data_IF_934092743796
#
_entry.id   IF_934092743796
#
_cell.length_a   1.000
_cell.length_b   1.000
_cell.length_c   1.000
_cell.angle_alpha   90.00
_cell.angle_beta   90.00
_cell.angle_gamma   90.00
#
_symmetry.space_group_name_H-M   'P 1'
#
loop_
_entity.id
_entity.type
_entity.pdbx_description
1 polymer ?
#
# COMPACT_ATOMS: atom_id res chain seq x y z
N UNK A 1 -4.64 12.30 23.63
CA UNK A 1 -4.92 12.71 22.44
C UNK A 1 -3.74 12.10 21.48
N UNK A 2 -3.55 11.32 20.95
CA UNK A 2 -2.41 11.26 19.92
C UNK A 2 -2.91 10.55 18.53
N UNK A 3 -1.92 9.89 18.19
CA UNK A 3 -2.51 9.41 16.89
C UNK A 3 -3.54 8.89 16.35
N UNK A 4 -4.34 9.49 15.38
CA UNK A 4 -5.25 8.80 14.60
C UNK A 4 -4.75 7.49 13.94
N UNK A 5 -5.05 5.94 14.17
CA UNK A 5 -4.57 5.09 13.51
C UNK A 5 -5.95 4.56 12.80
N UNK A 6 -5.93 4.54 11.01
CA UNK A 6 -6.43 3.48 10.29
C UNK A 6 -5.84 2.13 10.05
N UNK A 7 -7.01 0.89 10.85
CA UNK A 7 -6.62 -0.31 10.41
C UNK A 7 -7.70 -0.43 9.23
N UNK A 8 -7.02 -0.67 8.00
CA UNK A 8 -8.27 -0.51 6.53
C UNK A 8 -9.08 -2.39 6.73
N UNK A 9 -9.99 -2.14 7.08
CA UNK A 9 -10.43 -3.38 6.68
C UNK A 9 -11.10 -4.08 5.58
N UNK A 10 -10.50 -5.93 5.49
CA UNK A 10 -10.49 -6.14 4.20
C UNK A 10 -12.06 -5.76 3.22
N UNK A 11 -13.22 -5.56 3.86
CA UNK A 11 -14.42 -4.73 3.29
C UNK A 11 -14.72 -3.69 2.92
N UNK A 12 -13.66 -3.32 3.32
CA UNK A 12 -13.49 -1.87 3.04
C UNK A 12 -13.87 -1.60 1.43
N UNK A 13 -14.87 -0.61 0.66
CA UNK A 13 -14.97 -0.48 -0.67
C UNK A 13 -13.58 0.77 -0.85
N UNK A 14 -12.70 -0.07 -1.52
CA UNK A 14 -11.53 1.18 -1.70
C UNK A 14 -11.88 2.30 -3.09
N UNK A 15 -12.98 2.04 -3.71
CA UNK A 15 -13.68 3.22 -4.53
C UNK A 15 -14.51 4.44 -3.84
N UNK A 16 -14.92 3.84 -3.15
CA UNK A 16 -16.23 4.42 -2.20
C UNK A 16 -16.39 4.68 -0.74
N UNK A 17 -15.81 4.28 -0.40
CA UNK A 17 -16.33 4.01 0.95
C UNK A 17 -14.97 4.93 1.97
N UNK A 18 -14.34 5.61 1.62
CA UNK A 18 -13.42 5.70 2.14
C UNK A 18 -13.88 7.14 3.46
N UNK A 19 -12.98 6.53 4.80
CA UNK A 19 -13.37 7.85 6.04
C UNK A 19 -13.26 9.37 5.60
N UNK A 20 -13.96 10.43 5.81
CA UNK A 20 -13.62 11.70 5.55
C UNK A 20 -12.75 12.42 6.60
N UNK A 21 -12.42 11.74 7.87
CA UNK A 21 -11.09 12.25 8.61
C UNK A 21 -9.92 12.24 8.07
N UNK A 22 -8.73 12.89 8.79
CA UNK A 22 -7.26 12.78 8.85
C UNK A 22 -6.52 11.92 9.63
N UNK A 23 -5.51 11.64 9.16
CA UNK A 23 -5.21 10.31 10.02
C UNK A 23 -3.70 10.84 10.46
N UNK A 24 -3.53 10.06 11.46
CA UNK A 24 -1.50 10.05 11.20
C UNK A 24 -1.04 8.85 10.87
N UNK A 25 -1.82 7.95 10.69
CA UNK A 25 -1.38 6.25 10.34
C UNK A 25 -2.47 5.71 9.56
N UNK A 26 -2.05 4.67 8.51
CA UNK A 26 -2.97 3.96 7.82
C UNK A 26 -1.61 2.38 7.88
N UNK A 27 -3.00 1.80 8.35
CA UNK A 27 -1.88 0.10 8.30
C UNK A 27 -3.14 -0.91 7.52
N UNK A 28 -2.18 -1.72 6.92
CA UNK A 28 -3.18 -2.76 6.24
C UNK A 28 -1.56 -4.11 5.98
N UNK A 29 -2.75 -5.34 6.08
CA UNK A 29 -2.01 -6.61 6.21
C UNK A 29 -2.59 -7.09 5.02
N UNK A 30 -1.76 -8.22 4.11
CA UNK A 30 -2.13 -9.50 3.61
C UNK A 30 -3.71 -9.03 2.45
N UNK A 31 -3.89 -7.39 1.96
CA UNK A 31 -4.38 -7.06 1.14
C UNK A 31 -4.08 -6.85 -0.39
N UNK A 32 -2.95 -6.54 -0.26
CA UNK A 32 -2.63 -5.89 -2.16
C UNK A 32 -2.47 -7.07 -3.02
N UNK A 33 -2.20 -8.09 -2.22
CA UNK A 33 -2.35 -9.81 -3.11
C UNK A 33 -3.51 -9.93 -3.32
N UNK A 34 -4.36 -9.86 -2.57
CA UNK A 34 -5.92 -10.64 -2.73
C UNK A 34 -6.66 -9.63 -3.71
N UNK A 35 -6.56 -8.24 -3.61
CA UNK A 35 -7.64 -7.39 -4.16
C UNK A 35 -7.45 -7.08 -5.84
N UNK A 36 -8.15 -7.24 -6.73
CA UNK A 36 -7.92 -7.29 -7.80
C UNK A 36 -6.92 -6.05 -8.48
N UNK A 37 -6.09 -6.00 -9.11
CA UNK A 37 -5.21 -5.13 -9.36
C UNK A 37 -5.59 -3.56 -9.95
N UNK A 38 -6.82 -3.57 -10.70
CA UNK A 38 -7.36 -2.28 -10.96
C UNK A 38 -7.55 -1.54 -9.46
N UNK A 39 -7.80 -2.53 -8.33
CA UNK A 39 -7.95 -1.69 -6.96
C UNK A 39 -7.00 -0.99 -6.63
N UNK A 40 -6.05 -1.23 -6.86
CA UNK A 40 -4.51 -0.82 -6.07
C UNK A 40 -4.33 0.76 -6.43
N UNK A 41 -4.87 1.19 -7.87
CA UNK A 41 -4.97 2.59 -7.73
C UNK A 41 -6.06 3.76 -7.19
N UNK A 42 -7.14 2.95 -6.93
CA UNK A 42 -7.93 3.74 -5.91
C UNK A 42 -7.68 3.31 -4.41
N UNK A 43 -7.39 2.53 -4.03
CA UNK A 43 -6.42 2.44 -2.43
C UNK A 43 -5.53 3.26 -2.10
N UNK A 44 -4.53 3.53 -3.27
CA UNK A 44 -3.24 4.17 -3.16
C UNK A 44 -4.13 5.94 -3.02
N UNK A 45 -5.03 6.10 -3.95
CA UNK A 45 -5.73 7.32 -4.08
C UNK A 45 -6.56 8.28 -2.57
N UNK A 46 -7.26 7.06 -2.28
CA UNK A 46 -7.72 6.83 -0.82
C UNK A 46 -6.73 6.81 0.62
N UNK A 47 -5.73 6.47 0.31
CA UNK A 47 -4.48 6.45 1.39
C UNK A 47 -4.32 7.80 1.62
N UNK A 48 -3.78 8.33 0.07
CA UNK A 48 -3.13 9.71 0.19
C UNK A 48 -3.99 10.17 0.70
N UNK A 49 -5.43 10.44 0.64
CA UNK A 49 -6.40 11.49 0.87
C UNK A 49 -6.55 11.40 2.36
N UNK A 50 -6.50 10.28 2.64
CA UNK A 50 -6.80 10.13 4.60
C UNK A 50 -6.15 10.58 5.41
N UNK A 51 -4.60 10.59 5.04
CA UNK A 51 -3.32 11.11 5.35
C UNK A 51 -2.99 11.70 5.24
N UNK A 52 -2.78 12.74 6.72
CA UNK A 52 -1.95 14.14 6.78
C UNK A 52 -0.66 14.43 6.52
N UNK A 53 0.02 14.76 5.91
CA UNK A 53 1.00 15.33 5.49
C UNK A 53 2.23 14.92 6.88
N UNK A 54 3.24 13.98 6.64
CA UNK A 54 4.06 13.41 7.04
C UNK A 54 3.08 12.00 8.11
N UNK A 55 1.75 12.11 7.72
CA UNK A 55 1.43 10.10 7.95
C UNK A 55 2.08 9.32 7.03
N UNK A 56 2.39 8.16 7.96
CA UNK A 56 2.43 7.00 7.62
C UNK A 56 1.71 5.63 7.33
N UNK A 57 1.95 5.13 6.10
CA UNK A 57 0.87 4.11 5.71
C UNK A 57 1.91 3.21 5.82
N UNK A 58 1.96 1.88 6.39
CA UNK A 58 1.88 0.51 6.32
C UNK A 58 1.63 -0.57 5.88
N UNK A 59 2.24 -0.87 4.74
CA UNK A 59 1.83 -2.50 3.95
C UNK A 59 2.55 -3.54 4.51
N UNK A 60 2.30 -4.33 4.87
CA UNK A 60 2.85 -6.11 4.80
C UNK A 60 2.06 -7.05 4.29
N UNK A 61 3.02 -7.51 3.66
CA UNK A 61 2.44 -8.94 2.97
C UNK A 61 4.04 -8.88 1.83
N UNK A 62 3.19 -10.14 0.66
CA UNK A 62 4.75 -10.77 0.20
C UNK A 62 4.57 -9.56 -0.95
N UNK A 63 5.76 -9.18 -1.55
CA UNK A 63 5.77 -8.67 -3.08
C UNK A 63 7.09 -9.29 -3.86
N UNK A 64 6.94 -8.93 -5.27
CA UNK A 64 8.15 -9.00 -5.93
C UNK A 64 9.15 -7.71 -6.35
N UNK A 65 10.13 -8.20 -6.86
CA UNK A 65 11.43 -7.08 -6.58
C UNK A 65 11.88 -7.50 -7.92
N UNK A 66 11.62 -6.18 -9.29
CA UNK A 66 12.26 -6.69 -10.59
C UNK A 66 11.58 -7.68 -11.23
N UNK A 67 10.18 -8.20 -10.83
CA UNK A 67 9.43 -9.05 -11.64
C UNK A 67 9.49 -10.16 -11.05
N UNK A 68 10.51 -10.88 -10.47
CA UNK A 68 10.87 -11.59 -9.60
C UNK A 68 10.26 -12.20 -8.22
N UNK A 69 10.04 -12.94 -7.64
CA UNK A 69 9.94 -13.81 -6.18
C UNK A 69 10.88 -13.70 -5.57
N UNK A 70 10.91 -13.35 -3.97
CA UNK A 70 12.02 -13.70 -3.36
C UNK A 70 11.64 -15.17 -2.86
N UNK A 71 10.88 -16.16 -2.67
CA UNK A 71 11.02 -17.41 -2.97
C UNK A 71 10.59 -18.15 -3.46
N UNK A 72 10.98 -19.34 -3.35
CA UNK A 72 9.75 -20.25 -4.08
C UNK A 72 8.63 -20.55 -3.73
N UNK A 73 8.29 -20.22 -2.04
CA UNK A 73 7.61 -20.50 -1.28
C UNK A 73 6.67 -19.50 -1.84
N UNK A 74 6.91 -17.98 -2.48
CA UNK A 74 6.38 -17.01 -2.60
C UNK A 74 5.42 -17.64 -4.04
N UNK A 75 6.63 -17.74 -4.54
CA UNK A 75 6.01 -18.26 -6.08
C UNK A 75 4.80 -19.08 -6.14
N UNK A 76 4.98 -20.57 -5.40
CA UNK A 76 4.20 -21.06 -5.15
C UNK A 76 2.65 -20.38 -4.73
N UNK A 77 2.66 -19.51 -3.69
CA UNK A 77 1.45 -18.84 -3.11
C UNK A 77 1.01 -18.12 -4.35
N UNK A 78 1.73 -17.33 -4.82
CA UNK A 78 1.57 -16.38 -6.17
C UNK A 78 0.25 -17.25 -6.95
N UNK A 79 0.77 -18.93 -7.24
CA UNK A 79 -0.25 -19.18 -8.19
C UNK A 79 -1.63 -20.09 -8.00
N UNK A 80 -1.25 -20.89 -6.35
CA UNK A 80 -2.36 -20.20 -5.58
C UNK A 80 -3.33 -19.09 -5.30
N UNK A 81 -2.80 -18.28 -5.50
CA UNK A 81 -3.69 -16.96 -5.52
C UNK A 81 -4.26 -16.65 -6.43
N UNK A 82 -3.91 -16.96 -7.42
CA UNK A 82 -4.26 -16.91 -9.26
C UNK A 82 -5.34 -17.85 -9.49
N UNK A 83 -4.79 -18.99 -9.16
CA UNK A 83 -6.03 -20.11 -9.14
C UNK A 83 -7.47 -19.85 -8.70
N UNK A 84 -7.65 -19.25 -7.46
CA UNK A 84 -8.36 -18.61 -6.75
C UNK A 84 -9.13 -17.59 -7.28
N UNK A 85 -8.39 -16.63 -7.98
CA UNK A 85 -8.97 -15.74 -8.47
C UNK A 85 -7.68 -14.74 -9.49
N UNK A 86 -8.15 -15.02 -10.47
CA UNK A 86 -7.01 -14.52 -11.99
C UNK A 86 -6.59 -13.10 -11.38
N UNK A 87 -7.32 -12.60 -10.91
CA UNK A 87 -6.96 -10.75 -10.77
C UNK A 87 -6.10 -10.63 -9.64
N UNK A 88 -5.71 -11.79 -8.79
CA UNK A 88 -5.35 -11.62 -7.56
C UNK A 88 -3.43 -12.38 -8.01
N UNK A 89 -2.71 -11.60 -7.29
CA UNK A 89 -1.26 -11.95 -7.10
C UNK A 89 -0.63 -11.10 -6.36
N UNK A 90 0.66 -11.91 -6.05
CA UNK A 90 1.66 -11.18 -5.54
C UNK A 90 2.07 -9.48 -6.20
N UNK A 91 1.74 -8.63 -6.02
CA UNK A 91 2.69 -7.43 -6.85
C UNK A 91 3.88 -6.91 -6.68
N UNK A 92 4.12 -6.12 -8.00
CA UNK A 92 5.84 -5.78 -8.22
C UNK A 92 5.88 -4.75 -7.24
N UNK A 93 6.95 -4.44 -6.34
CA UNK A 93 7.47 -3.19 -5.52
C UNK A 93 7.22 -2.13 -6.51
N UNK A 94 8.07 -2.21 -7.66
CA UNK A 94 7.89 -0.95 -8.69
C UNK A 94 6.38 -0.21 -8.93
N UNK A 95 5.67 -1.10 -9.13
CA UNK A 95 4.65 -0.46 -9.48
C UNK A 95 3.80 -0.14 -8.36
N UNK A 96 3.81 -1.26 -7.31
CA UNK A 96 3.10 -0.17 -5.54
C UNK A 96 4.06 0.97 -5.42
N UNK A 97 5.58 1.06 -5.76
CA UNK A 97 6.25 2.64 -5.15
C UNK A 97 5.58 3.61 -6.20
N UNK A 98 5.40 3.32 -7.94
CA UNK A 98 4.93 4.12 -8.47
C UNK A 98 3.51 5.06 -8.48
N UNK A 99 2.43 3.52 -7.77
CA UNK A 99 1.02 4.57 -7.77
C UNK A 99 1.04 4.93 -6.28
N UNK A 100 1.89 4.88 -5.22
CA UNK A 100 2.17 5.44 -4.03
C UNK A 100 2.53 6.91 -4.79
N UNK A 101 3.63 6.96 -5.13
CA UNK A 101 4.11 7.97 -5.85
C UNK A 101 2.87 9.16 -6.28
N UNK A 102 2.36 9.02 -6.88
CA UNK A 102 0.87 9.95 -7.62
C UNK A 102 0.52 10.15 -6.63
N UNK A 103 0.10 9.89 -5.18
CA UNK A 103 -0.99 10.61 -4.17
C UNK A 103 0.72 10.97 -3.08
N UNK A 104 1.68 11.32 -3.93
CA UNK A 104 2.40 12.20 -2.67
C UNK A 104 2.47 10.96 -1.58
N UNK A 105 2.71 9.48 -1.94
CA UNK A 105 3.69 9.00 -0.94
C UNK A 105 4.43 8.15 -1.30
N UNK A 106 6.11 8.38 -0.70
CA UNK A 106 7.28 8.10 -0.88
C UNK A 106 7.15 7.17 0.18
N UNK A 107 7.65 6.32 -0.50
CA UNK A 107 8.69 4.82 0.29
C UNK A 107 9.70 4.93 1.39
N UNK A 108 9.74 5.06 2.90
CA UNK A 108 11.03 5.61 3.50
C UNK A 108 11.47 4.31 4.59
N UNK A 109 10.72 2.91 4.11
CA UNK A 109 11.42 1.60 4.22
C UNK A 109 10.88 0.69 3.64
N UNK A 110 11.68 -0.27 3.85
CA UNK A 110 11.09 -1.61 3.26
C UNK A 110 11.99 -2.76 4.13
N UNK A 111 11.35 -3.50 4.90
CA UNK A 111 11.91 -4.03 6.03
C UNK A 111 11.48 -5.62 5.32
N UNK A 112 12.30 -6.80 5.16
CA UNK A 112 12.17 -8.24 5.46
C UNK A 112 11.80 -8.75 6.74
N UNK A 113 10.45 -9.04 6.83
CA UNK A 113 9.75 -9.83 8.07
C UNK A 113 9.63 -11.03 7.72
N UNK A 114 9.28 -12.29 8.68
CA UNK A 114 9.26 -13.19 8.86
C UNK A 114 8.04 -14.28 7.72
N UNK A 115 8.74 -15.46 7.39
CA UNK A 115 7.65 -15.57 6.01
C UNK A 115 7.17 -15.23 5.07
N UNK A 116 8.49 -14.81 4.63
CA UNK A 116 9.02 -14.05 3.32
C UNK A 116 7.70 -12.52 3.10
N UNK A 117 7.28 -12.20 3.77
CA UNK A 117 6.70 -10.98 3.90
C UNK A 117 7.72 -9.96 3.93
N UNK A 118 7.05 -8.27 3.40
CA UNK A 118 8.09 -7.38 4.04
C UNK A 118 6.96 -6.27 4.46
N UNK A 119 7.39 -5.56 5.52
CA UNK A 119 7.16 -4.11 5.29
C UNK A 119 7.49 -3.19 4.82
N UNK A 120 6.18 -2.68 4.01
CA UNK A 120 6.74 -1.33 3.34
C UNK A 120 6.17 0.26 4.33
N UNK A 121 7.11 0.84 4.47
CA UNK A 121 6.35 2.07 4.59
C UNK A 121 6.59 3.26 4.16
N UNK A 122 5.18 4.11 3.73
CA UNK A 122 5.17 5.10 2.85
C UNK A 122 4.94 6.16 3.96
N UNK A 123 5.35 7.30 3.37
CA UNK A 123 5.29 8.80 4.23
C UNK A 123 4.68 9.61 3.17
N UNK A 124 3.39 10.45 3.47
CA UNK A 124 2.97 11.41 3.10
C UNK A 124 3.68 12.74 3.18
N UNK A 125 3.97 13.06 1.75
CA UNK A 125 4.77 14.28 1.44
C UNK A 125 3.71 14.99 1.65
N UNK A 126 4.40 16.58 1.59
CA UNK A 126 3.65 18.08 1.26
C UNK A 126 3.25 17.83 -0.37
N UNK A 127 2.58 18.42 -0.81
CA UNK A 127 1.76 18.36 -2.04
C UNK A 127 3.08 19.36 -2.71
N UNK A 128 3.33 19.60 -4.07
CA UNK A 128 4.23 20.08 -4.93
C UNK A 128 3.32 21.79 -4.75
N UNK A 129 2.25 21.75 -4.54
CA UNK A 129 1.70 23.54 -4.54
C UNK A 129 1.83 23.93 -2.85
N UNK A 130 2.25 22.87 -2.14
CA UNK A 130 2.38 23.45 -0.83
C UNK A 130 3.87 24.10 -0.99
N UNK A 131 4.84 22.92 -0.83
CA UNK A 131 5.96 23.19 -1.38
C UNK A 131 6.58 24.47 -2.47
N UNK A 132 6.15 25.48 -3.40
CA UNK A 132 6.15 26.32 -3.88
C UNK A 132 5.55 27.53 -3.46
N UNK A 133 4.36 27.29 -2.25
CA UNK A 133 4.16 28.59 -1.80
C UNK A 133 4.99 28.86 -0.27
N UNK A 134 6.09 27.67 -0.09
CA UNK A 134 7.41 27.81 0.92
C UNK A 134 8.17 28.43 0.43
N UNK A 135 8.70 27.97 -0.84
CA UNK A 135 9.69 28.68 -1.46
C UNK A 135 9.44 29.89 -1.98
#
# INVERSE_FOLDING_TARGET
>A
AGAQNVLLPIYLDVQEQWPEASYDYAYSANVLHIMPDKLMAPFFAGVGKILKAGGLCCLYGPFKYKKKFTSESNANFDLWLKNNNPLSGIRDIEVVVSLAARNALSLVHDREMPANNQLLVFKKQTSCREVSKNS
#
